data_IF_733325833557
#
_entry.id   IF_733325833557
#
_cell.length_a   1.000
_cell.length_b   1.000
_cell.length_c   1.000
_cell.angle_alpha   90.00
_cell.angle_beta   90.00
_cell.angle_gamma   90.00
#
_symmetry.space_group_name_H-M   'P 1'
#
loop_
_entity.id
_entity.type
_entity.pdbx_description
1 polymer ?
#
# COMPACT_ATOMS: atom_id res chain seq x y z
N UNK A 1 -13.59 -25.98 6.39
CA UNK A 1 -14.21 -25.01 7.52
C UNK A 1 -14.23 -23.66 6.53
N UNK A 2 -15.28 -23.02 6.35
CA UNK A 2 -15.58 -22.08 5.57
C UNK A 2 -15.86 -21.29 6.27
N UNK A 3 -14.49 -20.06 6.72
CA UNK A 3 -14.51 -18.98 7.26
C UNK A 3 -15.76 -17.82 6.62
N UNK A 4 -16.46 -17.32 7.27
CA UNK A 4 -16.96 -16.29 7.11
C UNK A 4 -16.65 -14.98 7.14
N UNK A 5 -17.45 -14.06 6.13
CA UNK A 5 -16.40 -13.11 5.75
C UNK A 5 -16.73 -12.03 7.38
N UNK A 6 -17.57 -12.25 8.08
CA UNK A 6 -18.21 -11.87 9.47
C UNK A 6 -16.68 -12.28 10.43
N UNK A 7 -16.53 -13.92 10.46
CA UNK A 7 -14.99 -14.05 10.88
C UNK A 7 -14.30 -13.49 10.86
N UNK A 8 -13.87 -13.52 9.60
CA UNK A 8 -12.58 -12.57 8.98
C UNK A 8 -12.37 -11.11 9.56
N UNK A 9 -13.61 -10.23 9.39
CA UNK A 9 -13.50 -9.00 9.59
C UNK A 9 -13.36 -8.80 11.41
N UNK A 10 -13.62 -9.85 12.35
CA UNK A 10 -13.54 -9.99 13.55
C UNK A 10 -12.28 -10.25 13.89
N UNK A 11 -11.43 -11.26 13.53
CA UNK A 11 -9.75 -11.41 13.38
C UNK A 11 -9.33 -10.35 13.09
N UNK A 12 -9.55 -9.86 11.76
CA UNK A 12 -8.74 -8.68 11.37
C UNK A 12 -8.75 -7.16 12.73
N UNK A 13 -9.91 -7.20 12.88
CA UNK A 13 -10.36 -5.70 14.13
C UNK A 13 -9.34 -6.26 15.48
N UNK A 14 -9.65 -7.54 15.76
CA UNK A 14 -8.86 -8.12 16.89
C UNK A 14 -7.07 -7.76 16.88
N UNK A 15 -6.65 -7.84 15.56
CA UNK A 15 -5.35 -7.83 15.10
C UNK A 15 -4.78 -6.16 15.53
N UNK A 16 -5.62 -5.69 14.67
CA UNK A 16 -5.78 -4.48 14.35
C UNK A 16 -5.42 -3.43 15.76
N UNK A 17 -6.65 -3.67 16.90
CA UNK A 17 -6.50 -3.66 18.01
C UNK A 17 -5.47 -3.40 18.97
N UNK A 18 -4.43 -4.26 18.47
CA UNK A 18 -3.12 -4.81 19.25
C UNK A 18 -2.25 -3.85 18.60
N UNK A 19 -2.29 -3.29 17.48
CA UNK A 19 -1.58 -2.81 16.10
C UNK A 19 -1.55 -1.49 16.83
N UNK A 20 -2.73 -1.03 16.70
CA UNK A 20 -3.13 0.58 17.10
C UNK A 20 -3.97 0.87 18.61
N UNK A 21 -3.35 0.51 19.75
CA UNK A 21 -3.85 0.68 20.73
C UNK A 21 -4.60 2.40 21.01
N UNK A 22 -5.86 2.36 20.90
CA UNK A 22 -6.32 3.85 21.36
C UNK A 22 -7.25 3.91 20.30
N UNK A 23 -7.34 3.66 18.85
CA UNK A 23 -8.16 3.75 17.77
C UNK A 23 -9.43 3.00 18.37
N UNK A 24 -10.70 4.06 17.65
CA UNK A 24 -12.08 3.63 17.93
C UNK A 24 -12.78 2.34 17.20
N UNK A 25 -13.70 1.76 18.13
CA UNK A 25 -14.35 0.50 17.51
C UNK A 25 -14.68 0.56 15.52
N UNK A 26 -15.24 2.10 15.35
CA UNK A 26 -16.05 2.56 13.96
C UNK A 26 -14.55 2.75 13.43
N UNK A 27 -13.40 3.06 13.50
CA UNK A 27 -11.95 2.93 13.25
C UNK A 27 -11.47 1.60 12.77
N UNK A 28 -11.05 0.89 13.47
CA UNK A 28 -11.12 -0.62 13.63
C UNK A 28 -11.76 -1.23 12.51
N UNK A 29 -12.92 -0.90 12.59
CA UNK A 29 -13.68 -1.53 11.69
C UNK A 29 -13.75 -1.09 9.93
N UNK A 30 -13.35 0.02 10.12
CA UNK A 30 -12.97 0.44 8.17
C UNK A 30 -12.21 0.07 8.31
N UNK A 31 -11.01 0.07 8.77
CA UNK A 31 -9.26 -0.52 8.55
C UNK A 31 -9.43 -1.75 8.39
N UNK A 32 -10.19 -2.85 9.42
CA UNK A 32 -10.29 -4.30 8.99
C UNK A 32 -11.01 -4.22 7.58
N UNK A 33 -11.85 -4.06 7.18
CA UNK A 33 -12.96 -3.37 5.60
C UNK A 33 -11.63 -3.51 4.84
N UNK A 34 -11.13 -2.14 4.89
CA UNK A 34 -10.17 -2.21 3.69
C UNK A 34 -9.00 -3.23 4.02
N UNK A 35 -8.16 -3.74 5.11
CA UNK A 35 -6.99 -4.76 4.70
C UNK A 35 -8.15 -6.14 4.60
N UNK A 36 -8.99 -6.32 4.16
CA UNK A 36 -9.56 -7.47 3.51
C UNK A 36 -9.98 -7.04 2.05
N UNK A 37 -10.26 -6.09 1.75
CA UNK A 37 -10.63 -5.48 0.09
C UNK A 37 -9.23 -5.62 -0.41
N UNK A 38 -7.87 -5.53 0.29
CA UNK A 38 -6.46 -5.48 -0.25
C UNK A 38 -6.04 -6.70 -0.38
N UNK A 39 -6.75 -7.71 0.29
CA UNK A 39 -6.45 -8.81 0.00
C UNK A 39 -7.26 -9.51 -0.95
N UNK A 40 -8.48 -9.27 -0.77
CA UNK A 40 -8.97 -9.49 -2.12
C UNK A 40 -9.08 -9.37 -3.69
N UNK A 41 -8.30 -8.15 -3.56
CA UNK A 41 -7.85 -7.40 -4.48
C UNK A 41 -6.54 -7.88 -5.37
N UNK A 42 -5.82 -8.94 -4.45
CA UNK A 42 -4.04 -9.39 -4.80
C UNK A 42 -2.99 -8.51 -4.27
N UNK A 43 -3.48 -7.64 -3.48
CA UNK A 43 -2.51 -6.46 -3.10
C UNK A 43 -0.98 -7.38 -2.53
N UNK A 44 -1.47 -7.91 -2.01
CA UNK A 44 -0.19 -8.85 -1.13
C UNK A 44 0.58 -9.74 -2.77
N UNK A 45 0.45 -9.56 -3.55
CA UNK A 45 1.13 -10.26 -4.43
C UNK A 45 2.24 -9.56 -5.36
N UNK A 46 2.30 -8.14 -4.94
CA UNK A 46 3.08 -7.05 -5.43
C UNK A 46 3.62 -6.18 -4.58
N UNK A 47 3.53 -6.38 -3.50
CA UNK A 47 3.94 -5.98 -2.33
C UNK A 47 5.66 -5.71 -1.98
N UNK A 48 6.17 -4.48 -1.92
CA UNK A 48 7.57 -4.06 -1.50
C UNK A 48 7.55 -3.53 -0.01
N UNK A 49 8.89 -3.36 0.03
CA UNK A 49 9.02 -2.73 1.26
C UNK A 49 8.39 -1.16 1.56
N UNK A 50 8.22 -0.80 0.16
CA UNK A 50 7.76 0.71 0.30
C UNK A 50 6.34 1.24 -0.05
N UNK A 51 5.72 -0.31 -0.39
CA UNK A 51 4.26 -0.19 -0.92
C UNK A 51 3.93 -1.33 0.69
N UNK A 52 4.28 -2.26 1.51
CA UNK A 52 4.33 -2.26 2.65
C UNK A 52 4.22 -0.93 3.61
N UNK A 53 5.04 -0.27 3.52
CA UNK A 53 5.06 1.25 4.63
C UNK A 53 3.49 1.67 4.14
N UNK A 54 3.50 2.22 2.45
CA UNK A 54 2.13 2.58 2.48
C UNK A 54 1.16 2.02 2.70
N UNK A 55 0.78 0.78 2.85
CA UNK A 55 -0.29 0.07 3.22
C UNK A 55 -0.10 0.67 4.88
N UNK A 56 0.70 0.65 5.63
CA UNK A 56 0.76 0.98 7.14
C UNK A 56 0.55 2.18 7.45
N UNK A 57 0.69 3.39 6.77
CA UNK A 57 0.28 4.91 6.62
C UNK A 57 -1.39 4.73 6.67
N UNK A 58 -1.48 4.04 5.47
CA UNK A 58 -3.22 3.57 5.22
C UNK A 58 -4.01 3.39 6.29
N UNK A 59 -3.31 2.27 7.03
CA UNK A 59 -3.68 1.87 7.88
C UNK A 59 -4.21 2.61 9.56
N UNK A 60 -3.05 3.69 9.73
CA UNK A 60 -2.68 4.56 10.51
C UNK A 60 -3.83 5.48 9.82
N UNK A 61 -4.09 6.29 9.13
CA UNK A 61 -5.31 7.10 8.93
C UNK A 61 -6.33 6.56 9.15
N UNK A 62 -6.36 5.50 8.57
CA UNK A 62 -8.27 4.80 9.02
C UNK A 62 -8.31 4.88 10.13
N UNK A 63 -7.84 4.23 11.05
CA UNK A 63 -7.50 4.06 12.18
C UNK A 63 -7.67 5.37 13.50
N UNK A 64 -7.75 6.31 12.52
CA UNK A 64 -7.46 7.68 13.15
C UNK A 64 -6.00 7.86 14.58
N UNK A 65 -4.91 7.16 13.91
CA UNK A 65 -4.08 6.61 14.56
C UNK A 65 -2.79 7.61 14.65
N UNK A 66 -2.40 8.13 15.39
CA UNK A 66 -1.04 9.11 15.00
C UNK A 66 -0.13 8.45 14.94
N UNK A 67 1.16 9.20 13.99
CA UNK A 67 1.96 8.86 13.80
C UNK A 67 3.14 8.61 14.80
N UNK A 68 2.71 9.28 15.89
CA UNK A 68 4.17 9.44 17.11
C UNK A 68 3.84 8.22 17.97
N UNK A 69 2.42 7.85 17.94
CA UNK A 69 1.93 6.59 18.76
C UNK A 69 2.65 5.28 18.48
N UNK A 70 2.77 5.35 17.06
CA UNK A 70 3.31 4.14 16.37
C UNK A 70 4.40 3.39 16.55
N UNK A 71 4.52 2.50 17.63
CA UNK A 71 6.19 1.69 17.87
C UNK A 71 6.20 0.37 16.75
N UNK A 72 6.86 0.20 16.34
CA UNK A 72 7.49 -0.89 15.38
C UNK A 72 7.86 -1.67 16.01
N UNK A 73 7.52 -2.88 15.95
CA UNK A 73 8.13 -4.47 16.21
C UNK A 73 9.79 -4.62 16.16
N UNK A 74 10.44 -3.72 15.26
CA UNK A 74 11.97 -3.67 15.29
C UNK A 74 12.52 -2.69 14.73
N UNK A 75 12.80 -1.84 15.88
CA UNK A 75 12.89 -0.39 16.19
C UNK A 75 14.54 -0.38 14.87
N UNK A 76 15.38 -1.07 14.98
CA UNK A 76 16.35 -0.86 14.56
C UNK A 76 16.56 -0.77 13.10
N UNK A 77 15.89 -1.48 12.53
CA UNK A 77 15.37 -1.47 11.19
C UNK A 77 14.87 -0.17 10.79
N UNK A 78 15.82 0.72 9.62
CA UNK A 78 16.11 1.70 8.80
C UNK A 78 14.16 2.04 7.93
N UNK A 79 13.34 2.18 8.52
CA UNK A 79 12.08 2.04 8.02
C UNK A 79 11.68 2.88 6.47
N UNK A 80 11.79 1.73 5.67
CA UNK A 80 11.70 2.30 4.50
C UNK A 80 10.37 3.59 4.07
N UNK A 81 11.00 4.55 2.62
CA UNK A 81 10.06 5.54 2.49
C UNK A 81 8.72 5.20 2.22
N UNK A 82 7.27 5.42 2.13
CA UNK A 82 6.00 5.21 1.90
C UNK A 82 6.45 4.92 0.12
N UNK A 83 5.75 4.09 -0.25
CA UNK A 83 5.87 4.43 -1.91
C UNK A 83 4.72 5.42 -2.15
N UNK A 84 5.01 6.18 -3.34
CA UNK A 84 4.02 7.51 -3.70
C UNK A 84 3.21 6.93 -4.73
N UNK A 85 2.42 5.66 -4.57
CA UNK A 85 1.87 4.85 -5.23
C UNK A 85 1.01 3.96 -4.52
N UNK A 86 -0.03 3.57 -4.74
CA UNK A 86 -0.92 2.15 -4.31
C UNK A 86 -1.00 1.07 -5.44
N UNK A 87 -1.16 0.08 -5.23
CA UNK A 87 -1.59 -1.01 -6.26
C UNK A 87 -3.02 -1.74 -5.80
N UNK A 88 -3.46 -1.54 -4.37
CA UNK A 88 -5.30 -1.40 -4.14
C UNK A 88 -5.89 0.11 -4.77
N UNK A 89 -7.20 -0.48 -5.07
CA UNK A 89 -8.30 0.23 -5.27
C UNK A 89 -9.04 0.91 -4.32
N UNK A 90 -9.57 2.24 -4.91
CA UNK A 90 -10.29 3.38 -4.09
C UNK A 90 -9.42 4.21 -3.30
N UNK A 91 -8.51 5.13 -3.87
CA UNK A 91 -7.65 5.89 -3.05
C UNK A 91 -7.94 7.38 -2.51
N UNK A 92 -9.35 7.07 -3.29
CA UNK A 92 -10.11 8.34 -2.89
C UNK A 92 -10.79 8.46 -1.45
N UNK A 93 -10.83 7.44 -0.71
CA UNK A 93 -11.09 7.27 0.28
C UNK A 93 -10.01 7.49 1.30
N UNK A 94 -9.06 7.57 1.22
CA UNK A 94 -7.32 8.45 2.22
C UNK A 94 -7.25 9.53 1.99
N UNK A 95 -8.35 10.26 1.47
CA UNK A 95 -8.31 11.73 0.84
C UNK A 95 -6.93 12.29 0.57
N UNK A 96 -5.58 11.41 -0.11
CA UNK A 96 -4.51 12.15 -0.04
C UNK A 96 -4.56 11.93 -1.78
N UNK A 97 -2.99 12.30 -2.55
CA UNK A 97 -3.00 12.70 -3.64
C UNK A 97 -2.27 11.14 -4.65
N UNK A 98 -2.10 10.01 -3.84
CA UNK A 98 -1.28 9.02 -4.17
C UNK A 98 -1.92 7.94 -5.38
N UNK A 99 -1.29 8.65 -6.60
CA UNK A 99 -2.21 7.37 -7.72
C UNK A 99 -2.21 5.80 -7.62
N UNK A 100 -3.39 4.98 -8.42
CA UNK A 100 -3.34 3.90 -8.40
C UNK A 100 -2.61 3.28 -9.52
N UNK A 101 -1.69 2.14 -9.17
CA UNK A 101 -1.39 1.75 -10.18
C UNK A 101 -1.71 0.03 -10.34
N UNK A 102 -1.56 -1.41 -11.22
CA UNK A 102 -2.02 -2.04 -11.17
C UNK A 102 -1.04 -2.84 -10.80
N UNK A 103 0.12 -2.59 -11.25
CA UNK A 103 1.22 -3.30 -10.43
C UNK A 103 2.95 -2.13 -10.24
N UNK A 104 3.20 -2.42 -9.24
CA UNK A 104 4.54 -1.42 -8.87
C UNK A 104 4.91 -1.42 -10.04
N UNK A 105 5.63 -0.07 -10.28
CA UNK A 105 6.64 0.09 -11.07
C UNK A 105 7.90 -0.59 -11.81
N UNK A 106 8.18 -1.16 -12.48
CA UNK A 106 9.38 -1.79 -12.84
C UNK A 106 10.32 -1.06 -12.75
N UNK A 107 11.65 -1.27 -12.06
CA UNK A 107 12.80 -0.34 -12.07
C UNK A 107 13.16 -0.07 -13.23
N UNK A 108 12.50 -1.15 -14.97
CA UNK A 108 13.14 -0.20 -15.70
C UNK A 108 11.84 0.45 -16.50
N UNK A 109 11.12 1.04 -15.84
CA UNK A 109 9.64 1.53 -16.33
C UNK A 109 9.86 2.77 -16.72
N UNK A 110 11.40 3.35 -16.03
CA UNK A 110 11.86 4.90 -15.88
C UNK A 110 12.53 5.03 -16.90
N UNK A 111 13.29 3.78 -17.84
CA UNK A 111 13.55 4.26 -19.02
C UNK A 111 12.55 3.81 -19.90
N UNK A 112 12.54 5.38 -20.41
CA UNK A 112 12.49 5.82 -21.65
C UNK A 112 13.60 6.17 -22.12
N UNK A 113 14.38 5.05 -22.42
CA UNK A 113 15.55 5.45 -23.64
C UNK A 113 15.04 6.37 -24.16
N UNK A 114 15.01 7.15 -24.27
CA UNK A 114 14.62 8.43 -26.00
C UNK A 114 15.72 7.25 -27.22
N UNK A 115 14.45 6.51 -27.24
CA UNK A 115 14.88 6.12 -28.53
C UNK A 115 15.33 7.47 -29.78
N UNK A 116 16.53 6.95 -29.75
CA UNK A 116 17.29 7.73 -31.03
C UNK A 116 16.41 8.00 -32.16
N UNK A 117 15.42 9.07 -32.67
CA UNK A 117 14.92 9.20 -33.75
C UNK A 117 16.23 8.98 -34.66
N UNK A 118 17.18 8.26 -34.98
CA UNK A 118 18.61 9.10 -35.55
C UNK A 118 19.08 7.83 -36.02
N UNK A 119 18.54 6.59 -36.16
CA UNK A 119 19.07 5.54 -37.48
C UNK A 119 18.73 5.87 -38.83
N UNK A 120 19.22 5.29 -39.77
CA UNK A 120 20.45 5.65 -40.39
C UNK A 120 19.99 6.33 -41.68
N UNK A 121 20.84 7.10 -42.44
CA UNK A 121 20.64 7.14 -44.00
C UNK A 121 21.86 7.65 -45.08
N UNK A 122 22.12 7.33 -46.11
CA UNK A 122 23.15 6.88 -46.69
C UNK A 122 24.03 8.05 -47.94
N UNK A 123 25.28 7.50 -48.02
CA UNK A 123 25.74 8.54 -49.34
C UNK A 123 26.23 10.38 -49.01
N UNK A 124 27.40 11.00 -49.56
CA UNK A 124 27.95 10.42 -50.65
C UNK A 124 29.91 10.29 -50.38
N UNK A 125 30.89 10.07 -50.96
CA UNK A 125 30.69 10.20 -52.83
C UNK A 125 32.32 11.10 -52.46
#
# INVERSE_FOLDING_TARGET
MTVRSEDAVEIVRASLALAFPGASVDALARAAEHLLRWGAEGAAEHITPELSERMLEDLMFLSDFQPGEYRPAEPERRRPQAAPYRTWSRPDQAEDEYPFRRRPPDPDDGTTRRRDPGGPQPSAG
#
